data_IF_735330452431
#
_entry.id   IF_735330452431
#
_cell.length_a   1.000
_cell.length_b   1.000
_cell.length_c   1.000
_cell.angle_alpha   90.00
_cell.angle_beta   90.00
_cell.angle_gamma   90.00
#
_symmetry.space_group_name_H-M   'P 1'
#
loop_
_entity.id
_entity.type
_entity.pdbx_description
1 polymer ?
#
# COMPACT_ATOMS: atom_id res chain seq x y z
N UNK A 1 25.41 10.67 24.59
CA UNK A 1 24.68 10.81 23.19
C UNK A 1 23.10 10.34 23.99
N UNK A 2 22.30 11.02 24.19
CA UNK A 2 20.81 10.84 24.63
C UNK A 2 20.41 9.65 23.53
N UNK A 3 19.93 9.00 23.78
CA UNK A 3 18.54 7.71 23.05
C UNK A 3 17.21 8.19 22.34
N UNK A 4 17.20 9.24 21.51
CA UNK A 4 16.30 9.65 21.13
C UNK A 4 15.50 8.62 20.44
N UNK A 5 14.18 8.18 20.95
CA UNK A 5 13.13 7.05 21.04
C UNK A 5 14.21 6.08 20.86
N UNK A 6 15.48 5.26 21.80
CA UNK A 6 16.29 4.58 21.60
C UNK A 6 16.67 3.97 20.30
N UNK A 7 16.60 4.93 19.53
CA UNK A 7 17.93 4.41 18.17
C UNK A 7 19.33 4.72 18.69
N UNK A 8 19.93 3.84 18.90
CA UNK A 8 21.58 3.50 18.87
C UNK A 8 22.20 4.35 17.82
N UNK A 9 21.87 4.35 16.71
CA UNK A 9 22.34 4.85 15.35
C UNK A 9 21.71 6.10 14.54
N UNK A 10 22.40 7.54 14.90
CA UNK A 10 21.56 8.51 14.44
C UNK A 10 20.71 8.20 12.79
N UNK A 11 21.71 7.16 11.87
CA UNK A 11 21.47 7.14 10.52
C UNK A 11 20.37 6.13 10.71
N UNK A 12 20.35 5.51 11.56
CA UNK A 12 19.12 4.38 11.26
C UNK A 12 17.62 5.42 11.96
N UNK A 13 17.79 6.31 12.85
CA UNK A 13 16.99 7.42 12.91
C UNK A 13 16.32 8.36 11.94
N UNK A 14 17.37 8.96 10.73
CA UNK A 14 17.10 9.87 10.19
C UNK A 14 16.15 8.72 8.63
N UNK A 15 16.66 7.44 8.54
CA UNK A 15 15.96 6.51 7.55
C UNK A 15 14.33 6.65 8.76
N UNK A 16 14.32 5.92 9.40
CA UNK A 16 12.94 5.84 10.20
C UNK A 16 11.78 7.12 9.39
N UNK A 17 12.64 8.30 9.67
CA UNK A 17 12.17 9.71 9.68
C UNK A 17 11.57 10.03 8.24
N UNK A 18 12.48 9.66 7.58
CA UNK A 18 12.56 10.13 6.41
C UNK A 18 11.49 8.77 5.85
N UNK A 19 12.01 7.44 5.64
CA UNK A 19 10.81 6.40 5.04
C UNK A 19 9.33 6.19 5.99
N UNK A 20 9.59 6.56 6.92
CA UNK A 20 8.50 6.33 8.41
C UNK A 20 7.62 7.66 7.84
N UNK A 21 8.09 8.53 7.76
CA UNK A 21 7.61 9.83 7.43
C UNK A 21 6.63 9.90 6.16
N UNK A 22 7.10 9.37 4.98
CA UNK A 22 6.76 9.10 3.77
C UNK A 22 5.89 7.80 4.08
N UNK A 23 5.97 6.85 4.21
CA UNK A 23 4.59 5.96 4.63
C UNK A 23 3.38 6.56 5.56
N UNK A 24 3.80 7.50 6.49
CA UNK A 24 2.97 8.26 7.27
C UNK A 24 1.91 9.00 6.30
N UNK A 25 2.72 9.45 5.61
CA UNK A 25 2.36 10.82 4.61
C UNK A 25 1.18 10.09 3.84
N UNK A 26 1.80 8.93 2.84
CA UNK A 26 1.12 8.33 1.96
C UNK A 26 -0.21 7.80 2.64
N UNK A 27 -0.20 7.11 3.57
CA UNK A 27 -1.25 6.40 4.37
C UNK A 27 -2.33 7.91 4.53
N UNK A 28 -2.04 8.79 5.46
CA UNK A 28 -2.62 10.10 5.57
C UNK A 28 -3.43 10.28 4.07
N UNK A 29 -2.26 10.88 3.03
CA UNK A 29 -3.58 11.08 1.96
C UNK A 29 -4.00 10.26 1.47
N UNK A 30 -3.99 9.01 1.21
CA UNK A 30 -4.68 7.75 1.03
C UNK A 30 -6.41 7.29 1.72
N UNK A 31 -6.32 8.40 2.78
CA UNK A 31 -7.38 7.81 4.28
C UNK A 31 -8.26 8.85 3.54
N UNK A 32 -8.42 9.79 2.92
CA UNK A 32 -9.10 10.65 2.11
C UNK A 32 -9.95 9.76 1.02
N UNK A 33 -9.53 8.24 0.30
CA UNK A 33 -9.75 7.66 -0.73
C UNK A 33 -10.84 6.82 0.22
N UNK A 34 -10.98 6.76 1.31
CA UNK A 34 -11.88 6.11 2.51
C UNK A 34 -13.09 6.22 1.96
N UNK A 35 -13.86 7.62 1.86
CA UNK A 35 -14.69 8.25 1.32
C UNK A 35 -14.82 8.09 -0.26
N UNK A 36 -15.72 6.94 -0.66
CA UNK A 36 -16.26 6.51 -2.09
C UNK A 36 -16.51 7.50 -2.83
N UNK A 37 -17.10 8.97 -2.61
CA UNK A 37 -17.25 9.77 -3.23
C UNK A 37 -15.47 10.84 -3.75
N UNK A 38 -14.45 10.59 -2.81
CA UNK A 38 -14.07 11.19 -2.69
C UNK A 38 -12.85 10.32 -3.80
N UNK A 39 -13.18 8.71 -3.57
CA UNK A 39 -12.43 7.74 -4.91
C UNK A 39 -12.88 8.33 -5.91
N UNK A 40 -14.35 8.63 -6.11
CA UNK A 40 -14.66 8.41 -7.69
C UNK A 40 -14.16 9.86 -7.88
N UNK A 41 -14.05 11.12 -7.29
CA UNK A 41 -13.29 12.16 -7.57
C UNK A 41 -11.65 12.35 -8.22
N UNK A 42 -11.19 11.29 -7.49
CA UNK A 42 -9.28 11.38 -7.29
C UNK A 42 -9.13 9.91 -8.45
N UNK A 43 -10.41 9.39 -8.97
CA UNK A 43 -10.32 7.72 -9.79
C UNK A 43 -9.77 8.34 -11.07
N UNK A 44 -8.64 7.93 -11.54
CA UNK A 44 -8.38 7.79 -13.30
C UNK A 44 -9.68 8.07 -14.16
N UNK A 45 -9.64 8.32 -15.04
CA UNK A 45 -10.77 7.86 -16.31
C UNK A 45 -10.75 6.34 -16.42
N UNK A 46 -11.98 6.21 -16.36
CA UNK A 46 -12.46 4.82 -16.46
C UNK A 46 -12.65 3.36 -14.93
N UNK A 47 -11.93 3.85 -14.22
CA UNK A 47 -11.43 2.82 -12.87
C UNK A 47 -12.34 2.78 -12.05
N UNK A 48 -13.42 4.13 -11.90
CA UNK A 48 -14.58 4.19 -11.30
C UNK A 48 -15.65 3.36 -11.80
N UNK A 49 -15.76 2.97 -12.74
CA UNK A 49 -16.70 2.41 -13.74
C UNK A 49 -16.25 0.70 -12.98
N UNK A 50 -15.62 0.22 -12.62
CA UNK A 50 -14.86 -0.85 -12.07
C UNK A 50 -14.92 -1.15 -11.05
N UNK A 51 -14.45 -0.30 -10.10
CA UNK A 51 -14.49 -0.01 -8.61
C UNK A 51 -15.98 0.11 -8.08
N UNK A 52 -17.39 0.80 -9.01
CA UNK A 52 -18.55 1.14 -8.37
C UNK A 52 -19.00 -0.72 -8.14
N UNK A 53 -18.56 -1.47 -8.89
CA UNK A 53 -18.98 -2.72 -8.96
C UNK A 53 -19.07 -3.54 -7.52
N UNK A 54 -19.89 -4.03 -7.05
CA UNK A 54 -20.14 -4.51 -5.85
C UNK A 54 -18.39 -5.89 -5.22
N UNK A 55 -18.62 -6.16 -5.62
CA UNK A 55 -16.91 -7.26 -5.73
C UNK A 55 -15.86 -6.11 -5.88
N UNK A 56 -15.46 -5.13 -6.58
CA UNK A 56 -14.51 -4.64 -6.96
C UNK A 56 -14.52 -3.64 -5.35
N UNK A 57 -15.45 -2.92 -5.34
CA UNK A 57 -15.63 -1.55 -4.16
C UNK A 57 -15.29 -2.48 -2.47
N UNK A 58 -16.22 -3.71 -2.63
CA UNK A 58 -15.84 -4.09 -1.53
C UNK A 58 -14.25 -4.48 -1.22
N UNK A 59 -13.55 -5.05 -2.28
CA UNK A 59 -12.34 -5.51 -1.80
C UNK A 59 -11.49 -4.32 -1.97
N UNK A 60 -11.83 -2.99 -2.39
CA UNK A 60 -11.34 -1.72 -2.52
C UNK A 60 -11.37 -1.17 -0.93
N UNK A 61 -12.40 -1.26 -0.50
CA UNK A 61 -12.68 -0.61 0.96
C UNK A 61 -11.27 -1.91 1.78
N UNK A 62 -11.68 -2.76 1.98
CA UNK A 62 -11.04 -3.49 2.66
C UNK A 62 -9.47 -3.07 2.36
N UNK A 63 -9.15 -3.11 1.27
CA UNK A 63 -7.55 -3.15 1.00
C UNK A 63 -7.48 -1.53 1.57
N UNK A 64 -7.95 -0.75 1.43
CA UNK A 64 -7.50 1.17 1.83
C UNK A 64 -7.98 1.25 3.37
N UNK A 65 -8.85 0.99 3.83
CA UNK A 65 -9.14 0.70 5.52
C UNK A 65 -8.14 -0.10 5.93
N UNK A 66 -8.04 -1.63 5.81
CA UNK A 66 -6.66 -1.88 6.03
C UNK A 66 -5.44 -1.95 5.77
N UNK A 67 -5.06 -1.01 4.80
CA UNK A 67 -3.68 -0.40 4.43
C UNK A 67 -3.28 0.26 5.13
N UNK A 68 -4.14 1.77 4.89
CA UNK A 68 -3.75 2.61 5.54
C UNK A 68 -3.40 2.45 7.58
N UNK A 69 -4.61 1.97 7.98
CA UNK A 69 -3.99 1.59 9.49
C UNK A 69 -3.26 0.60 9.65
N UNK A 70 -2.76 -0.61 9.07
CA UNK A 70 -1.85 -1.05 8.96
C UNK A 70 -0.63 -0.25 8.58
N UNK A 71 -0.27 0.28 7.18
CA UNK A 71 0.48 0.98 7.34
C UNK A 71 1.02 2.01 8.39
N UNK A 72 0.21 3.05 9.31
CA UNK A 72 0.34 3.68 10.12
C UNK A 72 0.67 2.70 11.47
N UNK A 73 0.40 1.78 11.71
CA UNK A 73 0.71 0.83 12.79
C UNK A 73 1.84 0.15 12.98
N UNK A 74 2.73 0.17 11.46
CA UNK A 74 3.48 -0.35 11.13
C UNK A 74 4.68 0.36 11.56
N UNK A 75 4.66 1.67 11.92
CA UNK A 75 6.00 2.23 12.01
C UNK A 75 5.97 1.89 13.53
N UNK A 76 5.20 1.71 14.29
CA UNK A 76 5.65 1.76 16.06
C UNK A 76 6.13 0.10 16.13
N UNK A 77 6.13 -0.57 14.80
CA UNK A 77 6.68 -1.94 14.74
C UNK A 77 8.11 -1.54 14.91
N UNK A 78 8.79 -0.55 14.50
CA UNK A 78 10.49 -0.16 14.25
C UNK A 78 10.67 0.53 15.10
N UNK A 79 9.78 1.45 15.48
CA UNK A 79 10.54 1.81 16.94
C UNK A 79 11.26 1.37 18.19
N UNK A 80 12.13 1.50 18.25
CA UNK A 80 13.31 0.44 19.56
C UNK A 80 12.91 0.49 20.94
N UNK A 81 12.24 1.68 21.47
CA UNK A 81 11.76 2.03 22.54
C UNK A 81 10.47 1.18 23.18
N UNK A 82 9.72 0.95 22.20
CA UNK A 82 8.60 0.11 22.41
C UNK A 82 8.96 -1.42 22.22
N UNK A 83 9.82 -1.77 21.54
CA UNK A 83 10.54 -3.19 21.67
C UNK A 83 10.90 -3.67 23.04
N UNK A 84 11.95 -2.62 23.33
CA UNK A 84 12.62 -3.10 24.70
C UNK A 84 12.03 -2.70 26.00
N UNK A 85 10.95 -1.79 25.60
CA UNK A 85 10.16 -1.38 27.19
C UNK A 85 8.67 -1.85 27.60
N UNK A 86 8.39 -2.30 25.74
CA UNK A 86 7.00 -1.93 26.04
C UNK A 86 6.66 -3.67 25.30
N UNK A 87 7.21 -4.80 25.53
CA UNK A 87 7.40 -5.65 24.28
C UNK A 87 5.96 -6.36 24.24
N UNK A 88 5.43 -7.00 25.02
CA UNK A 88 3.89 -7.34 24.91
C UNK A 88 2.79 -6.04 23.65
N UNK A 89 3.23 -4.71 24.08
CA UNK A 89 2.89 -3.89 23.39
C UNK A 89 3.21 -4.20 21.73
N UNK A 90 4.54 -4.43 21.52
CA UNK A 90 4.99 -4.86 20.07
C UNK A 90 4.00 -5.89 19.73
N UNK A 91 4.07 -6.81 20.27
CA UNK A 91 3.44 -8.57 19.71
C UNK A 91 2.00 -8.24 19.69
N UNK A 92 1.44 -7.58 20.28
CA UNK A 92 0.48 -7.33 19.75
C UNK A 92 -0.17 -6.52 19.01
N UNK A 93 0.51 -5.39 18.63
CA UNK A 93 0.56 -4.24 17.75
C UNK A 93 1.07 -4.80 16.26
N UNK A 94 1.86 -5.84 16.69
CA UNK A 94 2.60 -6.84 15.22
C UNK A 94 1.46 -7.67 14.75
N UNK A 95 0.48 -8.64 15.79
CA UNK A 95 -0.38 -9.45 14.96
C UNK A 95 -1.51 -8.63 14.53
N UNK A 96 -1.76 -7.14 15.27
CA UNK A 96 -2.73 -6.35 14.39
C UNK A 96 -2.25 -6.24 13.15
N UNK A 97 -1.21 -5.79 12.97
CA UNK A 97 -0.71 -5.26 11.53
C UNK A 97 -0.46 -6.09 10.74
N UNK A 98 -0.54 -7.65 11.23
CA UNK A 98 -0.32 -8.80 10.20
C UNK A 98 -1.81 -9.13 9.66
N UNK A 99 -3.17 -8.80 10.83
CA UNK A 99 -4.10 -8.80 10.63
C UNK A 99 -4.76 -7.77 9.34
N UNK A 100 -4.43 -6.92 9.72
CA UNK A 100 -4.27 -5.95 8.41
C UNK A 100 -3.63 -6.10 6.91
N UNK A 101 -2.42 -5.86 7.08
CA UNK A 101 -1.83 -6.09 6.22
C UNK A 101 -1.63 -7.41 5.10
N UNK A 102 -2.05 -8.90 5.73
CA UNK A 102 -1.82 -9.57 5.04
C UNK A 102 -3.61 -9.63 4.04
N UNK A 103 -4.54 -9.16 4.62
CA UNK A 103 -5.69 -9.43 3.39
C UNK A 103 -5.70 -7.97 2.68
N UNK A 104 -5.02 -7.09 3.72
CA UNK A 104 -5.10 -5.89 2.31
C UNK A 104 -3.80 -6.38 1.08
N UNK A 105 -3.02 -6.53 1.66
CA UNK A 105 -2.25 -7.09 0.08
C UNK A 105 -3.00 -8.31 -1.14
N UNK A 106 -4.06 -9.19 -0.77
CA UNK A 106 -4.82 -10.32 -0.73
C UNK A 106 -5.64 -9.30 -1.77
N UNK A 107 -6.66 -8.15 -1.49
CA UNK A 107 -7.36 -7.10 -1.49
C UNK A 107 -6.73 -6.32 -2.91
N UNK A 108 -6.07 -5.65 -2.56
CA UNK A 108 -4.93 -5.19 -3.23
C UNK A 108 -4.93 -5.66 -4.57
N UNK A 109 -4.46 -6.63 -4.79
CA UNK A 109 -4.04 -7.65 -5.33
C UNK A 109 -5.43 -7.59 -6.67
N UNK A 110 -6.59 -8.17 -6.25
CA UNK A 110 -7.71 -8.86 -6.49
C UNK A 110 -8.41 -6.97 -7.06
N UNK A 111 -8.62 -6.07 -6.03
CA UNK A 111 -8.62 -4.72 -7.78
C UNK A 111 -7.58 -4.05 -8.50
N UNK A 112 -5.92 -5.12 -8.44
CA UNK A 112 -5.07 -4.61 -9.23
C UNK A 112 -5.34 -5.21 -10.66
N UNK A 113 -6.39 -6.16 -10.40
CA UNK A 113 -6.71 -6.90 -11.74
C UNK A 113 -7.63 -5.61 -12.79
N UNK A 114 -8.24 -4.19 -12.20
CA UNK A 114 -8.79 -3.58 -13.07
C UNK A 114 -8.15 -1.98 -12.88
N UNK A 115 -6.89 -1.81 -12.10
CA UNK A 115 -5.94 -0.76 -11.77
C UNK A 115 -5.26 -0.19 -12.97
N UNK A 116 -5.67 0.68 -13.30
CA UNK A 116 -5.26 1.55 -14.43
C UNK A 116 -5.29 1.50 -15.47
N UNK A 117 -6.51 0.65 -16.24
CA UNK A 117 -6.95 0.38 -17.45
C UNK A 117 -6.71 -1.57 -17.31
N UNK A 118 -6.00 -1.75 -16.49
CA UNK A 118 -6.25 -3.84 -16.69
C UNK A 118 -5.77 -4.16 -17.49
N UNK A 119 -4.46 -3.67 -17.60
CA UNK A 119 -3.50 -4.41 -18.90
C UNK A 119 -2.34 -5.45 -17.98
N UNK A 120 -1.90 -6.06 -18.84
CA UNK A 120 -1.16 -7.20 -18.03
C UNK A 120 0.37 -6.71 -17.28
N UNK A 121 0.63 -5.88 -17.43
CA UNK A 121 1.69 -5.61 -17.28
C UNK A 121 1.66 -5.01 -15.62
N UNK A 122 0.27 -4.18 -16.27
CA UNK A 122 0.02 -3.70 -14.59
C UNK A 122 -0.47 -4.06 -13.78
N UNK A 123 -1.27 -5.47 -14.03
CA UNK A 123 -2.02 -6.63 -13.21
C UNK A 123 -1.06 -7.19 -12.57
N UNK A 124 0.55 -7.70 -14.04
CA UNK A 124 1.84 -8.32 -12.91
C UNK A 124 2.63 -7.50 -12.51
N UNK A 125 2.47 -6.55 -12.04
CA UNK A 125 3.18 -5.65 -10.92
C UNK A 125 2.26 -5.45 -9.66
N UNK A 126 1.29 -5.48 -9.47
CA UNK A 126 0.05 -6.16 -8.53
C UNK A 126 0.00 -6.75 -7.72
N UNK A 127 0.41 -8.18 -8.80
CA UNK A 127 0.26 -9.69 -8.44
C UNK A 127 1.47 -9.57 -7.95
N UNK A 128 2.51 -9.30 -8.44
CA UNK A 128 3.95 -9.52 -7.27
C UNK A 128 3.98 -8.63 -6.65
N UNK A 129 3.71 -7.68 -6.26
CA UNK A 129 4.01 -6.81 -5.33
C UNK A 129 3.06 -7.50 -3.89
N UNK A 130 1.47 -8.05 -4.36
CA UNK A 130 0.82 -8.51 -3.35
C UNK A 130 1.33 -10.00 -2.89
N UNK A 131 1.76 -10.83 -3.53
CA UNK A 131 2.66 -12.00 -3.39
C UNK A 131 3.90 -11.66 -2.49
N UNK A 132 4.79 -10.85 -2.69
CA UNK A 132 6.18 -10.72 -2.37
C UNK A 132 5.82 -10.32 -0.98
N UNK A 133 5.22 -9.17 -0.54
CA UNK A 133 4.81 -8.62 0.23
C UNK A 133 4.32 -9.62 0.92
N UNK A 134 3.23 -9.90 1.20
CA UNK A 134 2.13 -11.22 2.10
C UNK A 134 3.36 -12.24 2.22
N UNK A 135 3.49 -12.61 1.16
CA UNK A 135 5.13 -13.69 1.40
C UNK A 135 6.01 -13.30 2.33
N UNK A 136 7.13 -11.80 2.43
CA UNK A 136 7.50 -11.37 3.72
C UNK A 136 7.13 -11.32 4.82
N UNK A 137 5.84 -11.08 5.27
CA UNK A 137 4.62 -10.60 6.46
C UNK A 137 4.50 -12.08 7.08
N UNK A 138 4.42 -13.33 6.30
CA UNK A 138 3.52 -14.74 6.70
C UNK A 138 5.29 -15.54 7.33
N UNK A 139 6.14 -14.87 6.44
CA UNK A 139 7.50 -15.72 6.33
C UNK A 139 8.32 -14.90 7.67
N UNK A 140 7.59 -13.94 7.79
CA UNK A 140 8.36 -12.82 9.12
C UNK A 140 7.56 -13.51 10.38
N UNK A 141 6.27 -13.83 9.96
CA UNK A 141 5.25 -14.21 11.31
C UNK A 141 5.74 -16.09 11.71
N UNK A 142 6.04 -16.88 10.23
CA UNK A 142 6.30 -17.93 11.24
C UNK A 142 7.87 -18.31 11.48
N UNK A 143 8.46 -17.56 12.08
CA UNK A 143 10.07 -17.09 12.62
C UNK A 143 9.87 -16.70 13.77
N UNK A 144 8.38 -15.94 13.84
CA UNK A 144 8.47 -15.10 15.75
C UNK A 144 9.11 -15.63 16.65
N UNK A 145 8.56 -17.16 16.75
CA UNK A 145 9.37 -17.99 17.70
C UNK A 145 10.32 -18.68 17.28
N UNK A 146 10.67 -18.65 16.11
CA UNK A 146 11.85 -19.74 15.75
C UNK A 146 13.04 -18.99 16.05
N UNK A 147 13.20 -18.09 14.71
CA UNK A 147 14.41 -17.40 14.99
C UNK A 147 14.25 -15.32 14.61
N UNK A 148 14.37 -15.04 15.87
CA UNK A 148 14.17 -14.10 15.55
C UNK A 148 14.80 -12.82 15.41
N UNK A 149 16.01 -13.39 14.44
CA UNK A 149 17.09 -12.37 13.61
C UNK A 149 16.37 -12.46 12.37
N UNK A 150 15.38 -13.76 11.79
CA UNK A 150 15.05 -13.89 10.34
C UNK A 150 13.57 -13.03 10.44
N UNK A 151 12.96 -13.11 11.68
CA UNK A 151 11.87 -12.41 11.34
C UNK A 151 11.91 -10.97 11.42
N UNK A 152 13.14 -10.29 12.18
CA UNK A 152 13.54 -9.30 12.03
C UNK A 152 13.53 -8.72 10.18
N UNK A 153 14.10 -9.51 9.72
CA UNK A 153 14.77 -9.33 8.61
C UNK A 153 13.47 -9.00 7.17
N UNK A 154 12.74 -10.37 7.46
CA UNK A 154 11.62 -10.67 6.89
C UNK A 154 10.34 -9.52 6.87
N UNK A 155 10.32 -9.06 8.51
CA UNK A 155 9.64 -7.58 8.71
C UNK A 155 9.95 -6.20 8.10
N UNK A 156 11.18 -5.80 7.84
CA UNK A 156 11.88 -5.01 7.08
C UNK A 156 11.78 -5.13 5.82
N UNK A 157 12.07 -6.32 4.95
CA UNK A 157 11.71 -6.29 3.87
C UNK A 157 10.04 -6.18 3.24
N UNK A 158 9.42 -6.65 4.47
CA UNK A 158 7.81 -7.03 4.00
C UNK A 158 7.17 -5.44 3.83
N UNK A 159 7.55 -4.62 4.86
CA UNK A 159 7.41 -3.09 5.37
C UNK A 159 8.22 -1.82 4.14
N UNK A 160 9.59 -2.22 3.15
CA UNK A 160 10.18 -1.64 2.42
C UNK A 160 8.98 -2.32 1.08
N UNK A 161 9.05 -3.32 0.94
CA UNK A 161 8.13 -4.24 -0.85
C UNK A 161 6.71 -3.13 -0.62
N UNK A 162 5.62 -3.63 0.70
CA UNK A 162 5.21 -2.51 0.88
C UNK A 162 4.80 -1.43 0.62
N UNK A 163 5.87 -0.28 1.00
CA UNK A 163 5.81 1.18 0.56
C UNK A 163 6.37 1.42 -0.63
N UNK A 164 6.54 0.53 -1.77
CA UNK A 164 6.87 0.92 -3.24
C UNK A 164 5.50 1.20 -3.89
N UNK A 165 4.71 1.55 -3.26
CA UNK A 165 3.22 1.87 -3.94
C UNK A 165 3.40 3.28 -3.91
N UNK A 166 4.44 3.96 -3.29
CA UNK A 166 4.65 5.10 -2.69
C UNK A 166 5.07 5.69 -4.40
N UNK A 167 6.68 4.90 -4.07
CA UNK A 167 6.89 5.51 -6.09
C UNK A 167 6.12 5.21 -6.74
N UNK A 168 5.56 4.09 -6.68
CA UNK A 168 4.49 3.93 -8.30
C UNK A 168 3.70 5.37 -8.00
N UNK A 169 2.89 5.19 -7.12
CA UNK A 169 1.88 6.15 -7.20
C UNK A 169 2.24 7.65 -7.86
N UNK A 170 3.69 8.00 -7.11
CA UNK A 170 4.07 9.14 -7.97
C UNK A 170 4.84 9.71 -9.44
N UNK A 171 5.50 7.91 -10.33
CA UNK A 171 5.76 8.02 -11.22
C UNK A 171 4.10 7.90 -12.05
N UNK A 172 3.17 6.96 -11.84
CA UNK A 172 2.29 6.85 -12.51
C UNK A 172 1.38 8.09 -12.88
N UNK A 173 1.34 9.10 -11.42
CA UNK A 173 1.23 10.37 -11.90
C UNK A 173 1.48 11.50 -12.83
N UNK A 174 2.89 11.31 -12.84
CA UNK A 174 3.83 12.48 -13.21
C UNK A 174 3.52 11.68 -14.91
N UNK A 175 3.66 10.25 -14.74
CA UNK A 175 4.18 9.76 -16.60
C UNK A 175 2.48 10.16 -17.12
N UNK A 176 1.17 9.90 -16.78
CA UNK A 176 -0.21 10.09 -16.88
C UNK A 176 0.11 11.37 -17.71
N UNK A 177 0.45 12.81 -17.01
CA UNK A 177 0.83 13.62 -17.59
C UNK A 177 1.33 14.02 -18.74
N UNK A 178 2.37 13.31 -18.84
CA UNK A 178 3.62 13.05 -19.90
C UNK A 178 2.86 12.62 -20.99
N UNK A 179 2.60 11.19 -21.13
CA UNK A 179 1.45 10.37 -22.25
C UNK A 179 0.58 11.39 -22.83
N UNK A 180 -0.49 12.20 -21.55
CA UNK A 180 -1.14 12.70 -22.41
C UNK A 180 -0.55 13.67 -23.26
N UNK A 181 -0.02 14.48 -22.74
CA UNK A 181 0.76 15.90 -23.80
C UNK A 181 1.16 15.02 -24.92
N UNK A 182 1.84 14.11 -24.95
CA UNK A 182 2.79 13.37 -26.41
C UNK A 182 1.14 13.34 -27.42
N UNK A 183 0.52 12.48 -26.71
CA UNK A 183 -0.59 12.48 -27.85
C UNK A 183 -0.67 11.18 -28.19
N UNK A 184 0.24 10.10 -28.62
CA UNK A 184 0.72 9.09 -29.14
C UNK A 184 0.30 7.91 -28.66
N UNK A 185 -0.56 7.52 -27.01
CA UNK A 185 -0.64 6.96 -26.72
C UNK A 185 -2.19 6.24 -26.58
N UNK A 186 -2.53 5.13 -26.84
CA UNK A 186 -4.13 4.42 -27.24
C UNK A 186 -3.62 3.34 -26.06
N UNK A 187 -5.16 3.41 -25.12
CA UNK A 187 -5.24 1.74 -24.67
C UNK A 187 -6.62 1.13 -25.18
N UNK A 188 -7.08 -0.13 -24.95
CA UNK A 188 -7.74 -0.82 -25.35
C UNK A 188 -9.16 -0.47 -24.13
N UNK A 189 -10.23 0.00 -24.32
CA UNK A 189 -11.40 0.20 -23.35
C UNK A 189 -12.90 -0.67 -24.23
N UNK A 190 -13.61 -0.89 -22.66
CA UNK A 190 -14.75 -1.68 -23.16
C UNK A 190 -15.60 -0.46 -23.82
N UNK A 191 -17.03 -0.88 -24.49
CA UNK A 191 -17.79 -0.29 -24.41
C UNK A 191 -18.30 0.76 -23.89
N UNK A 192 -19.01 -0.31 -22.78
CA UNK A 192 -19.52 0.57 -21.65
C UNK A 192 -18.71 1.49 -20.89
N UNK A 193 -17.44 0.66 -20.08
CA UNK A 193 -16.59 1.50 -19.92
C UNK A 193 -16.37 3.18 -19.94
N UNK A 194 -16.44 2.82 -21.85
CA UNK A 194 -15.55 4.29 -22.38
C UNK A 194 -17.16 4.95 -22.66
N UNK A 195 -18.38 4.09 -22.49
CA UNK A 195 -19.60 5.08 -22.89
C UNK A 195 -19.45 5.81 -21.42
N UNK A 196 -19.38 5.09 -20.01
CA UNK A 196 -19.09 5.98 -18.61
C UNK A 196 -18.85 7.37 -18.74
N UNK A 197 -17.12 6.77 -19.36
CA UNK A 197 -16.54 8.25 -19.18
C UNK A 197 -16.72 9.05 -19.93
N UNK A 198 -16.94 9.33 -20.73
CA UNK A 198 -17.50 10.25 -22.42
C UNK A 198 -18.72 10.93 -21.67
N UNK A 199 -19.86 10.29 -20.59
CA UNK A 199 -21.04 10.87 -20.35
C UNK A 199 -20.87 11.46 -19.07
N UNK A 200 -19.57 11.45 -18.35
CA UNK A 200 -19.26 12.05 -17.38
C UNK A 200 -18.55 13.22 -17.34
N UNK A 201 -18.33 13.16 -18.97
CA UNK A 201 -17.47 14.86 -19.31
C UNK A 201 -18.48 15.95 -19.66
N UNK A 202 -19.37 15.03 -20.28
CA UNK A 202 -20.58 16.33 -20.81
C UNK A 202 -21.50 16.59 -19.18
#
# INVERSE_FOLDING_TARGET
MGNIVGFKQRWSLFLFIFFGGALLGFCLYSARTMNFALMKKYAPAGQWFWYSQKMMKVNYAIHIYTSVFGGIFALFQFLPAIRRRAVIVHRLNGYFVLILLIPSNVCGAIVGYRAYGGEINTQSMYYTLGIVSAGCLIIGYLNVKKETREHRKWMLRGVVIFSVVITTQLITKSARQIVTHIGNYYSVFRCDDLRTVLTNIT
#
